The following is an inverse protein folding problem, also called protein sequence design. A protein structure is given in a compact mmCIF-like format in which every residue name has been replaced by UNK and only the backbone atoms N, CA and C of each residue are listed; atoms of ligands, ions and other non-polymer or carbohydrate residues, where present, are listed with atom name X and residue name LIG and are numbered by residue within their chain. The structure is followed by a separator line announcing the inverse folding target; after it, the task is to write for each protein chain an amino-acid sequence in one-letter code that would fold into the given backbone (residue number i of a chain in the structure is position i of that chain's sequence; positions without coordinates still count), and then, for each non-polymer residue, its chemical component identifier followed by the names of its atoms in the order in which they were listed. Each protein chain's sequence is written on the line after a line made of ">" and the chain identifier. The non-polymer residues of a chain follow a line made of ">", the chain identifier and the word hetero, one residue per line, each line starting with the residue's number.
data_IF_735823761699
#
_entry.id   IF_735823761699
#
_cell.length_a   1.000
_cell.length_b   1.000
_cell.length_c   1.000
_cell.angle_alpha   90.00
_cell.angle_beta   90.00
_cell.angle_gamma   90.00
#
_symmetry.space_group_name_H-M   'P 1'
#
loop_
_entity.id
_entity.type
_entity.pdbx_description
1 polymer ?
#
# COMPACT_ATOMS: atom_id res chain seq x y z
N UNK A 1 -46.81 57.93 23.05
CA UNK A 1 -47.19 56.71 22.68
C UNK A 1 -47.17 56.50 20.79
N UNK A 2 -47.65 57.61 20.40
CA UNK A 2 -47.71 57.53 19.15
C UNK A 2 -46.58 57.39 18.10
N UNK A 3 -45.22 57.64 18.71
CA UNK A 3 -43.76 57.62 18.29
C UNK A 3 -43.49 56.67 18.02
N UNK A 4 -43.79 55.57 19.40
CA UNK A 4 -42.87 54.52 19.54
C UNK A 4 -43.82 53.11 18.76
N UNK A 5 -45.18 53.49 18.76
CA UNK A 5 -46.07 52.68 17.67
C UNK A 5 -45.31 52.83 16.32
N UNK A 6 -44.89 54.02 15.96
CA UNK A 6 -44.75 53.89 14.55
C UNK A 6 -42.95 53.38 14.40
N UNK A 7 -42.53 53.53 15.25
CA UNK A 7 -41.34 53.02 15.49
C UNK A 7 -41.25 51.49 15.42
N UNK A 8 -41.94 50.85 16.59
CA UNK A 8 -42.33 49.37 16.47
C UNK A 8 -42.88 48.87 15.18
N UNK A 9 -44.11 49.60 14.43
CA UNK A 9 -44.56 49.23 12.85
C UNK A 9 -43.19 49.40 12.09
N UNK A 10 -42.58 50.38 11.78
CA UNK A 10 -41.33 50.18 11.23
C UNK A 10 -40.37 49.11 11.17
N UNK A 11 -39.55 48.56 12.55
CA UNK A 11 -39.24 47.56 12.77
C UNK A 11 -40.08 45.91 12.28
N UNK A 12 -41.30 46.32 12.45
CA UNK A 12 -41.90 45.05 11.75
C UNK A 12 -41.71 44.89 10.53
N UNK A 13 -42.15 45.85 9.93
CA UNK A 13 -42.23 45.76 7.90
C UNK A 13 -40.63 45.83 7.81
N UNK A 14 -39.47 46.35 8.57
CA UNK A 14 -38.21 45.73 7.89
C UNK A 14 -38.08 44.11 8.71
N UNK A 15 -38.58 43.33 9.62
CA UNK A 15 -38.48 42.07 9.96
C UNK A 15 -38.92 41.07 8.41
N UNK A 16 -40.46 41.93 8.29
CA UNK A 16 -41.19 41.14 6.91
C UNK A 16 -40.30 41.21 5.76
N UNK A 17 -39.69 42.29 5.64
CA UNK A 17 -38.69 42.58 4.20
C UNK A 17 -38.06 41.89 4.40
N UNK A 18 -36.95 41.36 5.44
CA UNK A 18 -35.72 40.43 5.70
C UNK A 18 -35.95 39.15 5.36
N UNK A 19 -37.28 39.04 6.21
CA UNK A 19 -37.85 37.29 5.98
C UNK A 19 -38.47 37.00 4.44
N UNK A 20 -39.16 37.94 4.08
CA UNK A 20 -39.22 37.48 3.17
C UNK A 20 -38.28 37.59 1.70
N UNK A 21 -37.43 38.35 1.82
CA UNK A 21 -36.00 37.95 1.24
C UNK A 21 -35.12 36.94 1.43
N UNK A 22 -35.01 36.10 2.54
CA UNK A 22 -34.68 35.12 2.98
C UNK A 22 -35.24 34.06 3.09
N UNK A 23 -36.60 34.03 2.53
CA UNK A 23 -37.97 33.03 1.91
C UNK A 23 -37.55 32.93 0.44
N UNK A 24 -37.27 33.55 -0.45
CA UNK A 24 -37.22 33.69 -1.31
C UNK A 24 -35.89 33.29 -2.00
N UNK A 25 -34.79 33.49 -1.03
CA UNK A 25 -33.22 33.35 -1.57
C UNK A 25 -33.01 31.69 -0.45
N UNK A 26 -33.92 31.72 0.03
CA UNK A 26 -33.85 29.80 0.38
C UNK A 26 -34.83 29.17 -0.94
N UNK A 27 -35.42 29.60 -1.41
CA UNK A 27 -36.41 28.98 -2.55
C UNK A 27 -35.81 28.98 -3.69
N UNK A 28 -34.65 30.33 -3.89
CA UNK A 28 -33.75 29.75 -5.55
C UNK A 28 -32.34 29.27 -5.22
N UNK A 29 -32.17 29.24 -3.90
CA UNK A 29 -31.31 28.18 -3.47
C UNK A 29 -31.63 26.17 -3.42
N UNK A 30 -32.98 26.12 -2.95
CA UNK A 30 -33.31 24.76 -3.30
C UNK A 30 -33.42 24.47 -4.33
N UNK A 31 -34.01 25.68 -5.55
CA UNK A 31 -34.79 25.25 -6.64
C UNK A 31 -32.96 25.34 -7.81
N UNK A 32 -32.05 25.62 -6.98
CA UNK A 32 -30.39 25.29 -8.30
C UNK A 32 -30.42 24.03 -7.14
N UNK A 33 -30.36 23.42 -5.99
CA UNK A 33 -30.21 22.21 -5.74
C UNK A 33 -31.03 21.16 -6.40
N UNK A 34 -32.42 21.49 -6.32
CA UNK A 34 -33.47 20.58 -7.22
C UNK A 34 -33.29 20.39 -8.29
N UNK A 35 -32.55 21.31 -9.54
CA UNK A 35 -32.09 21.27 -10.81
C UNK A 35 -30.44 20.48 -11.33
N UNK A 36 -30.16 20.67 -9.97
CA UNK A 36 -28.45 19.74 -10.01
C UNK A 36 -28.93 18.64 -9.63
N UNK A 37 -29.34 18.14 -8.86
CA UNK A 37 -30.09 16.49 -8.50
C UNK A 37 -30.21 15.57 -9.66
N UNK A 38 -31.00 16.21 -10.50
CA UNK A 38 -31.16 15.43 -11.72
C UNK A 38 -29.81 14.73 -12.91
N UNK A 39 -29.20 15.83 -12.81
CA UNK A 39 -28.28 15.92 -13.61
C UNK A 39 -26.55 15.24 -13.24
N UNK A 40 -26.31 15.46 -11.66
CA UNK A 40 -25.17 14.42 -11.26
C UNK A 40 -25.70 13.25 -10.93
N UNK A 41 -26.99 12.75 -10.77
CA UNK A 41 -27.21 11.37 -10.51
C UNK A 41 -27.22 10.74 -11.41
N UNK A 42 -27.66 11.21 -12.86
CA UNK A 42 -27.39 10.13 -14.23
C UNK A 42 -26.46 10.38 -14.46
N UNK A 43 -25.33 11.31 -14.40
CA UNK A 43 -23.97 11.25 -14.59
C UNK A 43 -23.29 9.98 -13.81
N UNK A 44 -23.70 10.13 -12.28
CA UNK A 44 -23.24 8.85 -11.22
C UNK A 44 -23.62 7.96 -12.39
N UNK A 45 -24.69 7.79 -12.25
CA UNK A 45 -25.54 6.09 -13.16
C UNK A 45 -24.26 5.70 -13.91
N UNK A 46 -24.35 6.58 -15.06
CA UNK A 46 -23.46 6.51 -16.44
C UNK A 46 -21.97 5.94 -15.92
N UNK A 47 -21.72 6.85 -15.73
CA UNK A 47 -20.16 6.45 -15.16
C UNK A 47 -19.70 5.51 -14.31
N UNK A 48 -20.93 4.98 -13.97
CA UNK A 48 -20.58 3.81 -12.69
C UNK A 48 -21.39 2.55 -13.25
N UNK A 49 -22.01 2.21 -14.69
CA UNK A 49 -22.73 1.08 -15.38
C UNK A 49 -21.14 0.31 -15.89
N UNK A 50 -20.34 0.82 -16.24
CA UNK A 50 -19.29 0.56 -17.58
C UNK A 50 -18.00 -0.05 -16.70
N UNK A 51 -17.27 -1.60 -17.42
CA UNK A 51 -15.72 -1.68 -16.95
C UNK A 51 -14.77 -1.11 -17.05
N UNK A 52 -15.08 0.16 -17.70
CA UNK A 52 -13.94 1.15 -17.51
C UNK A 52 -12.92 1.02 -16.13
N UNK A 53 -11.87 1.45 -16.33
CA UNK A 53 -11.03 1.65 -15.35
C UNK A 53 -11.43 3.38 -14.77
N UNK A 54 -11.28 3.20 -13.09
CA UNK A 54 -11.58 4.95 -13.02
C UNK A 54 -10.98 6.58 -13.60
N UNK A 55 -9.61 5.56 -13.84
CA UNK A 55 -8.63 6.59 -14.82
C UNK A 55 -9.09 6.85 -16.34
N UNK A 56 -9.70 5.88 -16.65
CA UNK A 56 -10.72 6.29 -18.22
C UNK A 56 -11.88 6.92 -18.09
N UNK A 57 -12.55 6.45 -16.78
CA UNK A 57 -13.95 7.77 -16.27
C UNK A 57 -13.43 9.03 -16.53
N UNK A 58 -12.87 9.02 -15.70
CA UNK A 58 -12.26 10.81 -15.24
C UNK A 58 -11.79 11.39 -16.52
N UNK A 59 -11.01 10.74 -17.47
CA UNK A 59 -10.11 11.02 -18.35
C UNK A 59 -11.52 11.45 -19.58
N UNK A 60 -12.13 10.33 -19.78
CA UNK A 60 -13.54 10.70 -20.52
C UNK A 60 -14.50 11.69 -20.32
N UNK A 61 -14.89 12.26 -18.68
CA UNK A 61 -15.43 13.13 -18.58
C UNK A 61 -14.86 14.63 -18.62
N UNK A 62 -13.62 14.83 -18.24
CA UNK A 62 -12.42 15.30 -18.48
C UNK A 62 -12.07 16.28 -19.72
N UNK A 63 -11.97 15.77 -20.85
CA UNK A 63 -11.83 15.62 -21.76
C UNK A 63 -12.59 15.25 -23.11
N UNK A 64 -13.57 14.84 -23.12
CA UNK A 64 -14.20 14.32 -24.38
C UNK A 64 -15.72 14.37 -24.02
N UNK A 65 -16.41 14.08 -23.12
CA UNK A 65 -17.90 14.30 -22.63
C UNK A 65 -18.48 15.78 -22.79
N UNK A 66 -17.76 16.94 -22.23
CA UNK A 66 -18.44 18.03 -22.60
C UNK A 66 -18.93 18.51 -23.82
N UNK A 67 -17.63 18.33 -24.59
CA UNK A 67 -17.91 18.70 -26.24
C UNK A 67 -18.63 17.97 -27.04
N UNK A 68 -18.47 16.45 -26.90
CA UNK A 68 -19.16 15.54 -27.06
C UNK A 68 -21.02 15.36 -27.09
N UNK A 69 -21.29 15.52 -25.72
CA UNK A 69 -22.57 15.82 -25.56
C UNK A 69 -23.06 17.31 -25.93
N UNK A 70 -22.31 18.22 -26.20
CA UNK A 70 -22.49 19.90 -27.09
C UNK A 70 -22.86 19.32 -28.73
N UNK A 71 -22.03 18.70 -29.31
CA UNK A 71 -22.27 18.09 -30.44
C UNK A 71 -23.24 17.41 -30.81
N UNK A 72 -23.55 16.31 -29.86
CA UNK A 72 -24.47 15.46 -30.30
C UNK A 72 -26.08 15.95 -29.92
N UNK A 73 -25.91 17.06 -29.13
CA UNK A 73 -27.32 18.51 -29.16
C UNK A 73 -27.47 18.81 -30.27
N UNK A 74 -25.99 19.64 -30.34
CA UNK A 74 -26.47 20.38 -31.49
C UNK A 74 -27.05 19.33 -33.19
N UNK A 75 -26.21 18.43 -33.24
CA UNK A 75 -26.51 16.95 -34.27
C UNK A 75 -28.28 17.09 -34.09
N UNK A 76 -28.65 16.86 -32.94
CA UNK A 76 -30.24 16.53 -32.80
C UNK A 76 -30.72 17.41 -33.27
N UNK A 77 -30.44 19.05 -32.66
CA UNK A 77 -31.51 19.88 -33.45
C UNK A 77 -31.39 20.07 -34.84
N UNK A 78 -30.18 19.45 -35.44
CA UNK A 78 -29.90 20.12 -36.73
C UNK A 78 -30.83 18.85 -37.86
N UNK A 79 -31.03 17.84 -37.08
CA UNK A 79 -32.02 16.48 -37.51
C UNK A 79 -32.98 16.85 -37.07
N UNK A 80 -33.47 17.52 -36.33
CA UNK A 80 -34.88 17.99 -36.18
C UNK A 80 -34.93 19.16 -37.09
N UNK A 81 -34.60 20.36 -36.83
CA UNK A 81 -34.67 21.41 -37.95
C UNK A 81 -35.09 21.26 -39.35
N UNK A 82 -34.49 19.79 -39.91
CA UNK A 82 -34.00 19.61 -41.37
C UNK A 82 -35.86 18.16 -41.29
N UNK A 83 -36.26 18.01 -40.75
CA UNK A 83 -37.12 17.33 -40.63
C UNK A 83 -37.15 15.30 -40.78
N UNK A 84 -35.44 15.07 -40.46
CA UNK A 84 -34.56 14.02 -40.81
C UNK A 84 -35.19 13.21 -39.61
N UNK A 85 -35.87 13.18 -38.41
CA UNK A 85 -36.36 12.56 -37.02
C UNK A 85 -37.35 11.49 -37.47
N UNK A 86 -38.19 12.07 -38.40
CA UNK A 86 -39.51 11.02 -38.55
C UNK A 86 -39.49 10.61 -39.76
N UNK A 87 -37.95 10.53 -40.49
CA UNK A 87 -37.74 10.05 -42.01
C UNK A 87 -36.93 9.07 -42.11
N UNK A 88 -37.19 7.35 -41.75
CA UNK A 88 -36.31 6.48 -41.81
C UNK A 88 -35.59 6.45 -43.16
N UNK A 89 -35.63 7.30 -44.18
CA UNK A 89 -34.90 7.07 -44.94
C UNK A 89 -33.82 7.81 -45.38
N UNK A 90 -32.88 7.31 -46.17
CA UNK A 90 -31.07 7.79 -46.08
C UNK A 90 -31.18 9.18 -46.39
N UNK A 91 -30.62 9.75 -46.33
CA UNK A 91 -30.55 11.25 -46.72
C UNK A 91 -29.19 11.98 -47.11
N UNK A 92 -28.57 11.81 -48.35
CA UNK A 92 -27.81 12.18 -49.36
C UNK A 92 -26.45 13.22 -48.19
N UNK A 93 -27.58 14.29 -48.45
CA UNK A 93 -27.23 15.14 -48.32
C UNK A 93 -26.43 15.89 -46.56
N UNK A 94 -27.33 15.05 -45.76
CA UNK A 94 -26.53 14.81 -44.60
C UNK A 94 -26.12 13.84 -43.22
N UNK A 95 -24.53 13.26 -43.45
CA UNK A 95 -24.10 13.00 -42.83
C UNK A 95 -24.05 13.39 -41.57
N UNK A 96 -24.65 11.96 -40.22
CA UNK A 96 -24.25 12.96 -38.90
C UNK A 96 -23.09 12.38 -38.07
N UNK A 97 -22.53 11.45 -38.76
CA UNK A 97 -21.00 11.60 -38.29
C UNK A 97 -20.19 12.38 -38.73
N UNK A 98 -20.14 12.72 -40.32
CA UNK A 98 -19.63 14.15 -40.72
C UNK A 98 -19.59 15.02 -39.99
N UNK A 99 -20.91 15.38 -39.56
CA UNK A 99 -21.57 17.03 -38.89
C UNK A 99 -20.92 16.84 -37.68
N UNK A 100 -20.57 15.01 -36.56
CA UNK A 100 -20.15 15.49 -35.37
C UNK A 100 -18.95 15.75 -35.13
N UNK A 101 -17.90 14.68 -36.08
CA UNK A 101 -16.66 15.24 -36.48
C UNK A 101 -16.40 16.44 -37.02
N UNK A 102 -16.99 17.31 -37.58
CA UNK A 102 -16.79 18.67 -37.59
C UNK A 102 -17.01 19.44 -36.57
N UNK A 103 -18.04 19.29 -36.11
CA UNK A 103 -18.35 19.86 -35.11
C UNK A 103 -17.06 19.52 -33.81
N UNK A 104 -16.81 18.77 -33.66
CA UNK A 104 -15.70 18.20 -32.12
C UNK A 104 -14.09 18.91 -33.23
N UNK A 105 -13.89 18.49 -34.41
CA UNK A 105 -12.93 19.65 -34.62
C UNK A 105 -12.97 21.15 -34.80
N UNK A 106 -13.91 21.67 -34.79
CA UNK A 106 -14.37 23.03 -34.80
C UNK A 106 -14.06 23.82 -33.44
N UNK A 107 -14.71 22.82 -32.13
CA UNK A 107 -14.92 23.06 -30.62
C UNK A 107 -13.53 22.24 -30.01
N UNK A 108 -12.41 22.09 -30.56
CA UNK A 108 -11.85 20.81 -29.80
C UNK A 108 -11.08 21.99 -27.91
N UNK A 109 -11.93 21.14 -27.40
CA UNK A 109 -11.31 21.41 -26.06
C UNK A 109 -10.19 22.01 -25.58
N UNK A 110 -9.04 22.15 -26.28
CA UNK A 110 -7.71 23.20 -25.65
C UNK A 110 -7.67 24.22 -26.60
N UNK A 111 -8.88 24.56 -27.42
CA UNK A 111 -8.74 25.85 -28.14
C UNK A 111 -10.29 26.56 -27.55
N UNK A 112 -11.19 26.06 -27.00
CA UNK A 112 -12.59 26.44 -26.89
C UNK A 112 -12.67 26.22 -25.70
N UNK A 113 -13.42 27.70 -25.10
CA UNK A 113 -13.92 27.70 -24.18
C UNK A 113 -15.49 27.25 -22.80
N UNK A 114 -15.94 27.12 -24.02
CA UNK A 114 -17.50 26.93 -24.42
C UNK A 114 -17.94 25.59 -23.25
N UNK A 115 -17.07 24.97 -23.42
CA UNK A 115 -17.63 23.37 -22.23
C UNK A 115 -18.29 24.18 -20.91
N UNK A 116 -17.13 25.13 -20.09
CA UNK A 116 -17.43 25.44 -18.70
C UNK A 116 -18.59 26.38 -18.75
N UNK A 117 -19.26 26.90 -19.66
CA UNK A 117 -20.72 28.03 -19.36
C UNK A 117 -22.23 27.01 -19.43
N UNK A 118 -21.85 25.44 -19.32
CA UNK A 118 -23.36 24.46 -19.60
C UNK A 118 -23.45 24.13 -17.94
N UNK A 119 -24.68 24.37 -17.48
CA UNK A 119 -24.78 23.67 -16.27
C UNK A 119 -24.58 22.25 -15.84
N UNK A 120 -24.45 21.29 -17.29
CA UNK A 120 -24.36 20.27 -17.45
C UNK A 120 -22.99 19.73 -16.98
N UNK A 121 -22.27 20.24 -17.71
CA UNK A 121 -20.66 20.19 -17.94
C UNK A 121 -20.18 20.64 -16.43
N UNK A 122 -20.84 21.17 -15.80
CA UNK A 122 -20.18 21.56 -14.25
C UNK A 122 -20.52 20.57 -13.67
N UNK A 123 -21.76 20.15 -13.40
CA UNK A 123 -22.26 18.71 -13.06
C UNK A 123 -20.99 17.04 -13.23
N UNK A 124 -20.53 17.16 -14.43
CA UNK A 124 -20.37 16.11 -14.77
C UNK A 124 -18.62 16.37 -13.94
N UNK A 125 -17.91 17.60 -14.05
CA UNK A 125 -16.74 17.95 -13.48
C UNK A 125 -16.78 17.70 -11.69
N UNK A 126 -18.06 18.00 -11.14
CA UNK A 126 -18.05 17.51 -9.83
C UNK A 126 -17.67 16.41 -9.42
N UNK A 127 -18.55 15.30 -10.49
CA UNK A 127 -18.31 13.95 -10.18
C UNK A 127 -17.44 13.70 -10.73
N UNK A 128 -16.43 14.18 -11.49
CA UNK A 128 -14.92 13.44 -12.03
C UNK A 128 -13.96 13.85 -11.02
N UNK A 129 -14.31 14.96 -9.92
CA UNK A 129 -13.74 15.23 -8.79
C UNK A 129 -13.93 14.50 -7.65
N UNK A 130 -14.85 13.73 -7.47
CA UNK A 130 -14.95 12.56 -6.49
C UNK A 130 -14.65 11.67 -7.05
N UNK A 131 -14.76 11.08 -7.95
CA UNK A 131 -14.07 9.60 -8.56
C UNK A 131 -12.58 9.91 -8.37
N UNK A 132 -11.83 10.91 -8.80
CA UNK A 132 -10.48 11.45 -8.84
C UNK A 132 -10.20 11.08 -6.97
N UNK A 133 -10.92 11.76 -6.68
CA UNK A 133 -10.44 11.43 -4.48
C UNK A 133 -10.92 10.13 -4.36
N UNK A 134 -11.71 9.27 -4.76
CA UNK A 134 -12.01 8.29 -4.46
C UNK A 134 -10.41 7.22 -4.92
N UNK A 135 -9.74 7.42 -6.12
CA UNK A 135 -8.78 7.00 -6.51
C UNK A 135 -7.40 6.99 -5.96
N UNK A 136 -7.09 8.41 -5.12
CA UNK A 136 -6.46 8.97 -4.39
C UNK A 136 -6.43 8.10 -2.88
N UNK A 137 -7.60 7.67 -2.19
CA UNK A 137 -8.11 7.07 -1.22
C UNK A 137 -7.60 5.76 -1.48
N UNK A 138 -7.78 5.48 -2.51
CA UNK A 138 -7.74 3.63 -2.89
C UNK A 138 -5.80 3.50 -3.00
N UNK A 139 -4.92 4.61 -3.58
CA UNK A 139 -3.83 4.72 -4.20
C UNK A 139 -3.02 4.28 -2.59
N UNK A 140 -3.28 5.27 -1.35
CA UNK A 140 -2.60 5.84 -0.46
C UNK A 140 -3.07 4.89 0.37
N UNK A 141 -4.24 4.35 0.43
CA UNK A 141 -4.12 2.62 1.61
C UNK A 141 -3.57 1.84 1.05
N UNK A 142 -3.19 1.50 -0.37
CA UNK A 142 -2.54 0.38 -1.42
C UNK A 142 -1.07 0.44 -1.18
N UNK A 143 -0.64 1.34 -0.76
CA UNK A 143 1.01 2.23 -0.20
C UNK A 143 1.09 2.17 1.08
N UNK A 144 0.12 2.36 2.04
CA UNK A 144 0.33 2.50 3.24
C UNK A 144 0.52 0.41 3.61
N UNK A 145 -0.13 -0.41 3.06
CA UNK A 145 -0.43 -1.50 2.98
C UNK A 145 1.20 -2.23 2.80
N UNK A 146 1.23 -1.66 2.01
CA UNK A 146 2.94 -2.31 1.08
C UNK A 146 3.54 -1.88 1.86
N UNK A 147 4.01 -0.46 2.58
CA UNK A 147 4.84 -0.12 3.27
C UNK A 147 4.75 -0.44 5.02
N UNK A 148 3.48 -1.06 5.70
CA UNK A 148 3.46 -1.80 6.78
C UNK A 148 4.03 -3.29 6.56
N UNK A 149 3.44 -3.65 5.43
CA UNK A 149 4.02 -5.20 4.67
C UNK A 149 6.24 -5.36 4.84
N UNK A 150 6.44 -3.98 4.16
CA UNK A 150 7.67 -4.21 4.03
C UNK A 150 8.74 -3.89 5.76
N UNK A 151 7.90 -2.94 6.46
CA UNK A 151 8.58 -2.43 7.66
C UNK A 151 8.49 -3.48 8.35
N UNK A 152 7.34 -4.82 8.43
CA UNK A 152 7.07 -6.03 9.44
C UNK A 152 8.67 -6.78 8.81
N UNK A 153 8.31 -7.51 7.62
CA UNK A 153 9.64 -8.05 6.90
C UNK A 153 11.00 -7.93 7.36
N UNK A 154 11.09 -6.45 7.74
CA UNK A 154 12.57 -5.86 7.75
C UNK A 154 12.43 -6.11 9.45
N UNK A 155 11.55 -5.52 9.95
CA UNK A 155 11.80 -5.72 11.97
C UNK A 155 11.88 -7.23 12.14
N UNK A 156 11.71 -8.68 11.51
CA UNK A 156 11.49 -9.30 11.55
C UNK A 156 12.52 -10.40 11.23
N UNK A 157 13.54 -9.47 10.33
CA UNK A 157 14.58 -9.64 9.90
C UNK A 157 15.85 -9.26 10.89
N UNK A 158 15.79 -7.84 11.36
CA UNK A 158 16.80 -7.88 12.41
C UNK A 158 16.26 -7.99 13.58
N UNK A 159 14.97 -8.49 14.07
CA UNK A 159 15.00 -9.43 15.75
C UNK A 159 15.53 -10.80 15.29
N UNK A 160 15.14 -11.48 14.00
CA UNK A 160 16.13 -12.38 14.15
C UNK A 160 17.60 -12.84 14.00
N UNK A 161 18.21 -11.80 13.34
CA UNK A 161 19.63 -11.48 13.10
C UNK A 161 20.25 -10.97 14.27
N UNK A 162 19.32 -10.69 15.41
CA UNK A 162 19.59 -10.28 16.83
C UNK A 162 19.82 -11.50 18.07
N UNK A 163 18.54 -11.82 17.74
CA UNK A 163 18.60 -13.53 17.89
C UNK A 163 19.66 -14.56 17.98
N UNK A 164 20.21 -14.30 16.74
CA UNK A 164 21.57 -15.21 16.16
C UNK A 164 22.54 -14.65 16.61
N UNK A 165 23.12 -13.24 16.42
CA UNK A 165 24.55 -12.59 17.40
C UNK A 165 24.12 -12.99 18.94
N UNK A 166 23.19 -12.84 19.48
CA UNK A 166 23.05 -12.94 20.96
C UNK A 166 23.42 -14.49 21.25
N UNK A 167 23.27 -15.67 20.72
CA UNK A 167 23.28 -17.19 20.74
C UNK A 167 24.59 -16.81 20.26
N UNK A 168 25.48 -16.89 19.16
CA UNK A 168 26.65 -16.42 18.82
C UNK A 168 27.77 -16.23 20.12
N UNK A 169 27.53 -14.78 20.50
CA UNK A 169 28.48 -14.21 21.78
C UNK A 169 28.01 -15.38 22.74
N UNK A 170 26.76 -15.73 23.38
CA UNK A 170 26.63 -16.62 24.55
C UNK A 170 27.66 -17.60 24.58
N UNK A 171 27.74 -18.42 22.96
CA UNK A 171 28.72 -19.65 22.91
C UNK A 171 29.77 -18.98 22.92
N UNK A 172 30.37 -18.19 22.60
CA UNK A 172 31.70 -17.34 22.47
C UNK A 172 32.30 -17.71 23.90
N UNK A 173 31.50 -16.64 24.84
CA UNK A 173 31.51 -16.59 26.22
C UNK A 173 31.72 -17.99 26.31
N UNK A 174 30.89 -19.22 26.53
CA UNK A 174 30.75 -20.54 27.27
C UNK A 174 32.15 -21.34 26.67
N UNK A 175 32.77 -21.07 24.74
CA UNK A 175 33.84 -21.39 24.94
C UNK A 175 35.38 -20.95 25.79
N UNK A 176 34.81 -19.80 25.87
CA UNK A 176 36.10 -19.24 26.57
C UNK A 176 36.26 -19.72 27.88
N UNK A 177 35.19 -19.95 28.71
CA UNK A 177 35.23 -20.26 30.16
C UNK A 177 35.38 -21.88 29.99
N UNK A 178 35.27 -22.55 29.13
CA UNK A 178 35.67 -24.05 29.19
C UNK A 178 36.83 -23.81 28.77
N UNK A 179 37.65 -23.48 27.96
CA UNK A 179 38.86 -23.12 27.80
C UNK A 179 39.96 -23.22 29.43
N UNK A 180 39.65 -21.84 29.71
CA UNK A 180 39.74 -21.53 31.36
C UNK A 180 39.96 -22.56 31.87
N UNK A 181 38.76 -23.31 32.25
CA UNK A 181 38.85 -24.46 33.24
C UNK A 181 39.92 -25.57 32.68
N UNK A 182 39.96 -25.52 31.52
CA UNK A 182 41.07 -26.67 31.09
C UNK A 182 42.39 -26.33 31.22
N UNK A 183 42.46 -25.12 31.08
CA UNK A 183 43.84 -24.46 31.19
C UNK A 183 44.70 -23.96 33.00
N UNK A 184 43.55 -24.38 33.79
CA UNK A 184 43.84 -24.40 34.91
C UNK A 184 44.67 -25.30 35.59
N UNK A 185 44.68 -26.37 35.40
CA UNK A 185 45.32 -27.46 35.34
C UNK A 185 46.95 -27.51 34.47
N UNK A 186 47.00 -26.79 33.65
CA UNK A 186 48.30 -26.79 32.49
C UNK A 186 48.84 -25.03 32.81
N UNK A 187 50.35 -25.19 33.12
CA UNK A 187 51.29 -23.99 33.82
C UNK A 187 51.32 -23.21 32.04
N UNK A 188 51.16 -23.61 31.52
CA UNK A 188 51.54 -22.87 30.06
C UNK A 188 50.36 -22.40 29.07
N UNK A 189 48.53 -22.39 29.35
CA UNK A 189 47.60 -21.56 29.21
C UNK A 189 47.32 -22.05 27.41
N UNK A 190 47.89 -23.48 27.31
CA UNK A 190 47.45 -24.49 26.14
C UNK A 190 46.72 -25.44 26.43
N UNK A 191 46.48 -26.11 25.52
CA UNK A 191 45.63 -27.27 25.71
C UNK A 191 45.92 -27.87 24.42
N UNK A 192 46.07 -29.50 24.95
CA UNK A 192 46.26 -30.27 24.24
C UNK A 192 45.65 -30.84 22.94
N UNK A 193 45.62 -30.78 21.60
CA UNK A 193 44.60 -31.02 20.61
C UNK A 193 44.12 -32.82 20.95
N UNK A 194 44.92 -33.35 21.41
CA UNK A 194 44.07 -34.95 21.45
C UNK A 194 43.18 -35.25 22.53
N UNK A 195 43.25 -33.99 23.30
CA UNK A 195 42.15 -33.74 25.03
C UNK A 195 40.55 -33.36 24.26
N UNK A 196 40.91 -32.74 23.16
CA UNK A 196 39.60 -32.14 22.61
C UNK A 196 39.08 -32.96 21.38
N UNK A 197 39.84 -33.69 20.85
CA UNK A 197 39.31 -34.39 19.75
C UNK A 197 38.71 -35.59 20.89
N UNK A 198 39.12 -36.22 21.80
CA UNK A 198 38.53 -37.15 22.47
C UNK A 198 37.24 -36.65 23.30
N UNK A 199 37.53 -35.55 23.31
CA UNK A 199 36.01 -34.95 24.22
C UNK A 199 34.76 -35.27 22.82
N UNK A 200 35.01 -33.79 21.86
CA UNK A 200 34.32 -34.68 21.00
C UNK A 200 33.93 -36.31 20.13
N UNK A 201 34.89 -37.01 20.55
CA UNK A 201 34.47 -38.49 20.48
C UNK A 201 33.63 -38.50 21.43
N UNK A 202 34.00 -38.89 22.93
CA UNK A 202 33.25 -38.70 23.61
C UNK A 202 31.66 -38.58 23.64
N UNK A 203 31.59 -37.55 23.18
CA UNK A 203 30.35 -36.44 22.78
C UNK A 203 29.37 -37.37 21.78
N UNK A 204 30.08 -37.94 21.07
CA UNK A 204 29.75 -38.54 19.93
C UNK A 204 28.73 -39.72 20.56
N UNK A 205 29.89 -40.29 21.12
CA UNK A 205 29.40 -41.48 22.14
C UNK A 205 28.24 -41.22 22.89
N UNK A 206 28.17 -40.63 23.53
CA UNK A 206 27.14 -40.20 24.44
C UNK A 206 26.00 -39.86 23.62
N UNK A 207 25.50 -39.11 22.66
CA UNK A 207 24.84 -38.98 22.14
C UNK A 207 23.96 -40.05 21.17
N UNK A 208 24.69 -41.33 20.97
CA UNK A 208 24.35 -42.52 20.57
C UNK A 208 23.30 -42.95 21.89
N UNK A 209 22.70 -42.34 23.06
CA UNK A 209 22.12 -42.98 24.23
C UNK A 209 20.82 -42.10 24.02
N UNK A 210 20.59 -40.98 23.37
CA UNK A 210 19.60 -39.67 23.54
C UNK A 210 18.74 -40.25 22.99
N UNK A 211 17.35 -39.35 23.15
CA UNK A 211 16.29 -39.85 21.98
C UNK A 211 16.23 -39.67 20.64
N UNK A 212 15.54 -40.42 19.83
CA UNK A 212 16.18 -40.14 18.44
C UNK A 212 16.22 -38.67 17.66
N UNK A 213 14.84 -38.19 18.45
CA UNK A 213 14.92 -36.72 18.23
C UNK A 213 15.79 -35.75 18.05
N UNK A 214 16.61 -35.91 18.99
CA UNK A 214 17.96 -34.97 19.35
C UNK A 214 19.39 -35.86 19.09
N UNK A 215 19.29 -37.37 18.24
CA UNK A 215 20.48 -38.00 17.65
C UNK A 215 20.67 -37.06 16.50
N UNK A 216 19.57 -36.92 15.82
CA UNK A 216 20.03 -36.15 13.82
C UNK A 216 20.76 -34.91 13.92
N UNK A 217 20.12 -34.37 15.11
CA UNK A 217 20.72 -32.93 15.66
C UNK A 217 21.72 -32.43 16.22
N UNK A 218 22.11 -33.29 16.63
CA UNK A 218 23.62 -33.28 17.45
C UNK A 218 24.52 -34.03 16.87
N UNK A 219 24.52 -34.41 15.56
CA UNK A 219 25.21 -34.70 14.64
C UNK A 219 26.43 -33.76 14.15
N UNK A 220 27.51 -33.87 14.15
CA UNK A 220 28.76 -32.91 13.95
C UNK A 220 28.48 -32.35 12.48
N UNK A 221 28.34 -31.79 11.82
CA UNK A 221 28.02 -30.96 9.97
C UNK A 221 29.42 -31.64 9.50
N UNK A 222 30.65 -31.81 10.39
CA UNK A 222 32.37 -32.44 9.57
C UNK A 222 32.25 -33.60 10.31
N UNK A 223 33.03 -34.84 9.61
CA UNK A 223 33.62 -35.94 10.35
C UNK A 223 34.47 -35.62 11.44
N UNK A 224 34.80 -36.39 12.37
CA UNK A 224 36.02 -36.08 13.36
C UNK A 224 37.20 -36.35 12.74
N UNK A 225 38.25 -36.06 12.83
CA UNK A 225 39.85 -36.10 12.42
C UNK A 225 40.51 -37.41 13.61
N UNK A 226 40.77 -38.33 12.94
CA UNK A 226 41.94 -38.82 13.88
C UNK A 226 42.46 -38.49 14.93
N UNK A 227 42.76 -38.83 15.74
CA UNK A 227 43.62 -38.32 17.01
C UNK A 227 44.83 -38.16 17.00
N UNK A 228 45.33 -36.63 16.88
CA UNK A 228 46.34 -36.59 17.54
C UNK A 228 47.65 -37.20 17.62
N UNK A 229 48.63 -37.54 17.11
CA UNK A 229 49.78 -38.42 18.14
C UNK A 229 51.00 -37.83 18.41
N UNK A 230 50.98 -36.50 17.70
CA UNK A 230 51.74 -35.33 17.48
C UNK A 230 52.17 -34.48 18.87
N UNK A 231 51.11 -34.05 19.82
CA UNK A 231 50.68 -33.75 21.05
C UNK A 231 50.98 -32.02 20.32
N UNK A 232 50.33 -31.72 19.37
CA UNK A 232 49.96 -30.61 19.38
C UNK A 232 49.26 -29.70 20.32
N UNK A 233 49.52 -28.40 20.08
CA UNK A 233 48.90 -27.87 21.47
C UNK A 233 48.73 -26.61 21.28
N UNK A 234 46.90 -26.04 21.04
CA UNK A 234 45.88 -25.11 21.00
C UNK A 234 46.38 -24.33 21.75
N UNK A 235 46.37 -22.36 21.29
CA UNK A 235 45.76 -21.31 22.23
C UNK A 235 44.48 -21.35 22.11
N UNK A 236 43.73 -20.04 22.80
CA UNK A 236 42.67 -20.01 23.05
C UNK A 236 42.09 -19.50 21.70
N UNK A 237 42.81 -18.90 20.71
CA UNK A 237 41.74 -18.51 19.49
C UNK A 237 41.69 -19.95 18.23
N UNK A 238 42.94 -20.58 18.52
CA UNK A 238 42.72 -21.97 17.95
C UNK A 238 41.87 -23.08 18.53
N UNK A 239 41.33 -22.99 19.68
CA UNK A 239 40.97 -23.82 20.47
C UNK A 239 39.21 -23.44 19.63
N UNK A 240 39.51 -22.07 20.01
CA UNK A 240 37.96 -21.61 19.99
C UNK A 240 37.24 -21.28 18.21
N UNK A 241 38.37 -21.58 16.92
CA UNK A 241 38.23 -21.45 15.68
C UNK A 241 38.03 -23.22 15.40
N UNK A 242 38.87 -24.16 16.23
CA UNK A 242 38.79 -25.61 15.64
C UNK A 242 37.65 -25.96 16.44
N UNK A 243 36.71 -25.49 17.94
CA UNK A 243 35.79 -26.01 18.28
C UNK A 243 34.60 -25.15 17.84
N UNK A 244 34.09 -24.53 17.06
CA UNK A 244 33.44 -23.26 16.65
C UNK A 244 32.80 -24.18 15.10
N UNK A 245 34.53 -24.79 14.30
CA UNK A 245 34.07 -24.97 13.38
C UNK A 245 33.11 -27.23 13.58
N UNK A 246 32.88 -27.53 14.35
CA UNK A 246 32.01 -28.47 14.81
C UNK A 246 30.66 -28.07 14.93
N UNK A 247 30.60 -27.12 16.38
CA UNK A 247 29.66 -26.42 17.18
C UNK A 247 28.76 -25.30 16.70
N UNK A 248 29.16 -24.83 15.75
CA UNK A 248 28.24 -23.56 14.67
C UNK A 248 26.96 -23.90 14.59
N UNK A 249 27.00 -25.29 14.03
CA UNK A 249 25.90 -25.76 13.17
C UNK A 249 24.84 -26.72 14.48
N UNK A 250 25.67 -26.85 15.88
CA UNK A 250 24.33 -27.62 16.68
C UNK A 250 23.27 -26.31 17.58
N UNK A 251 22.06 -26.60 17.31
CA UNK A 251 21.10 -25.96 18.13
C UNK A 251 21.84 -25.64 19.40
N UNK A 252 21.41 -24.72 20.12
CA UNK A 252 21.78 -23.64 20.96
C UNK A 252 22.44 -24.75 22.61
N UNK A 253 20.66 -25.67 22.32
CA UNK A 253 20.38 -26.57 23.58
C UNK A 253 21.37 -27.57 23.56
N UNK A 254 21.77 -28.29 22.59
CA UNK A 254 22.60 -29.21 22.09
C UNK A 254 24.24 -28.94 22.60
N UNK A 255 24.75 -27.68 22.04
CA UNK A 255 25.84 -27.12 22.74
C UNK A 255 25.70 -27.18 24.16
N UNK A 256 24.84 -26.64 24.79
CA UNK A 256 25.06 -26.53 26.05
C UNK A 256 25.46 -27.54 27.00
N UNK A 257 24.17 -28.99 26.19
CA UNK A 257 25.40 -30.43 26.86
C UNK A 257 26.05 -30.83 26.32
N UNK A 258 26.88 -30.28 26.05
CA UNK A 258 28.08 -30.35 25.46
C UNK A 258 29.86 -29.66 26.32
N UNK A 259 28.72 -28.63 26.35
CA UNK A 259 29.98 -27.88 27.53
C UNK A 259 29.59 -28.03 29.25
N UNK A 260 28.39 -28.99 29.51
CA UNK A 260 28.11 -29.76 30.97
C UNK A 260 29.12 -31.13 30.97
#
# INVERSE_FOLDING_TARGET
>A
KHIHEQNMMTRLNEMHIIKKQNAQMSKEAAREIIRKIPVELLAKEWLSKEDATVDMRAYLVDHILPTLILGVEKLLKEVDEKGLSETSRFEPEFNPINFLAQYLMRNNPRFSNFAEASPYVRGLREVSEEIKQELFTFEDNKLARIKAETRRKRTDRETHEQQIREIQERRHNQLIAQFSSWTEFTHKKHVVLAFLQNALRSFTESVEHFPAELQEVARFGRPLDPTDETGKTLNLNEFSEYLSSFVNDLPFEVFQLFVE
#
